data_IF_457659984924
#
_entry.id   IF_457659984924
#
_cell.length_a   1.000
_cell.length_b   1.000
_cell.length_c   1.000
_cell.angle_alpha   90.00
_cell.angle_beta   90.00
_cell.angle_gamma   90.00
#
_symmetry.space_group_name_H-M   'P 1'
#
loop_
_entity.id
_entity.type
_entity.pdbx_description
1 polymer ?
#
# COMPACT_ATOMS: atom_id res chain seq x y z
N UNK A 1 3.75 21.60 -4.78
CA UNK A 1 3.15 20.95 -6.36
C UNK A 1 1.80 22.12 -6.59
N UNK A 2 1.39 22.38 -7.47
CA UNK A 2 -0.01 21.86 -7.72
C UNK A 2 -1.22 21.69 -7.03
N UNK A 3 -2.24 21.85 -6.68
CA UNK A 3 -3.50 21.54 -5.99
C UNK A 3 -3.61 20.27 -6.95
N UNK A 4 -3.81 20.88 -8.10
CA UNK A 4 -4.44 19.67 -9.12
C UNK A 4 -3.83 18.30 -9.35
N UNK A 5 -2.22 18.57 -9.17
CA UNK A 5 -0.90 17.52 -9.43
C UNK A 5 -1.26 16.69 -8.20
N UNK A 6 -2.61 17.03 -7.30
CA UNK A 6 -1.93 15.72 -6.00
C UNK A 6 -3.43 14.95 -5.74
N UNK A 7 -4.62 15.37 -6.47
CA UNK A 7 -5.81 15.12 -6.16
C UNK A 7 -6.06 14.20 -7.52
N UNK A 8 -4.88 13.65 -8.60
CA UNK A 8 -4.64 13.12 -9.34
C UNK A 8 -4.12 11.40 -8.65
N UNK A 9 -3.36 12.03 -8.17
CA UNK A 9 -2.34 10.66 -7.31
C UNK A 9 -2.87 9.42 -6.67
N UNK A 10 -4.20 9.25 -6.04
CA UNK A 10 -4.30 8.12 -5.83
C UNK A 10 -4.90 6.94 -6.87
N UNK A 11 -5.45 7.80 -8.00
CA UNK A 11 -5.95 6.96 -8.73
C UNK A 11 -4.57 6.26 -9.74
N UNK A 12 -3.76 7.30 -10.08
CA UNK A 12 -2.77 6.67 -11.11
C UNK A 12 -2.13 5.75 -10.05
N UNK A 13 -1.24 5.92 -8.82
CA UNK A 13 -1.23 4.64 -7.76
C UNK A 13 -1.69 3.62 -7.82
N UNK A 14 -3.12 3.61 -7.40
CA UNK A 14 -4.35 2.26 -7.72
C UNK A 14 -3.90 1.59 -9.07
N UNK A 15 -3.94 2.91 -9.99
CA UNK A 15 -3.33 1.82 -11.66
C UNK A 15 -2.04 1.29 -11.75
N UNK A 16 -1.29 1.70 -11.35
CA UNK A 16 0.16 1.41 -11.01
C UNK A 16 -0.32 0.24 -10.28
N UNK A 17 -0.81 0.10 -8.94
CA UNK A 17 -0.64 -1.13 -8.39
C UNK A 17 -1.26 -2.48 -8.74
N UNK A 18 -2.54 -1.82 -9.05
CA UNK A 18 -2.91 -2.89 -10.26
C UNK A 18 -2.42 -3.53 -11.41
N UNK A 19 -1.80 -2.88 -12.05
CA UNK A 19 -0.44 -3.20 -13.30
C UNK A 19 0.17 -3.83 -12.69
N UNK A 20 0.80 -3.85 -11.58
CA UNK A 20 1.90 -4.60 -10.69
C UNK A 20 1.46 -5.76 -10.30
N UNK A 21 0.56 -6.13 -9.54
CA UNK A 21 -0.63 -7.18 -9.38
C UNK A 21 -0.63 -7.97 -10.19
N UNK A 22 -0.75 -7.92 -11.60
CA UNK A 22 -0.90 -9.09 -12.87
C UNK A 22 0.66 -9.26 -13.01
N UNK A 23 1.63 -9.47 -12.42
CA UNK A 23 2.63 -10.10 -12.78
C UNK A 23 2.84 -10.93 -11.65
N UNK A 24 2.57 -11.15 -10.54
CA UNK A 24 2.04 -12.09 -9.90
C UNK A 24 1.61 -13.26 -9.75
N UNK A 25 2.57 -14.34 -9.95
CA UNK A 25 1.86 -16.07 -9.53
C UNK A 25 1.22 -16.27 -8.59
N UNK A 26 0.01 -17.11 -8.52
CA UNK A 26 -0.55 -17.45 -6.95
C UNK A 26 0.78 -17.61 -6.18
N UNK A 27 0.36 -17.28 -4.62
CA UNK A 27 0.52 -17.14 -3.97
C UNK A 27 2.53 -16.16 -3.96
N UNK A 28 2.23 -15.29 -4.90
CA UNK A 28 3.24 -14.28 -5.05
C UNK A 28 2.91 -12.87 -4.35
N UNK A 29 3.65 -12.23 -3.62
CA UNK A 29 3.77 -10.90 -3.08
C UNK A 29 4.21 -10.19 -3.59
N UNK A 30 3.63 -8.47 -3.21
CA UNK A 30 4.33 -7.58 -3.59
C UNK A 30 3.48 -6.48 -2.41
N UNK A 31 4.64 -5.67 -2.21
CA UNK A 31 4.50 -4.06 -1.14
C UNK A 31 3.87 -3.57 -2.14
N UNK A 32 3.06 -2.49 -1.64
CA UNK A 32 2.88 -1.04 -1.91
C UNK A 32 3.73 -0.45 -0.81
N UNK A 33 4.00 0.71 -0.99
CA UNK A 33 4.52 1.88 -0.16
C UNK A 33 4.56 3.24 -0.84
N UNK A 34 4.04 4.18 0.03
CA UNK A 34 4.67 5.75 -0.58
C UNK A 34 5.32 6.61 0.98
N UNK A 35 5.03 7.60 0.85
CA UNK A 35 6.16 8.46 1.49
C UNK A 35 5.43 9.52 1.98
N UNK A 36 4.25 9.30 2.36
CA UNK A 36 3.21 10.37 2.53
C UNK A 36 2.09 9.85 4.19
N UNK A 37 1.96 10.76 4.75
CA UNK A 37 1.05 9.99 5.55
C UNK A 37 -0.62 10.13 5.60
N UNK A 38 -1.05 10.80 4.49
CA UNK A 38 -2.11 10.59 3.53
C UNK A 38 -2.95 9.94 3.39
N UNK A 39 -4.62 9.42 4.30
CA UNK A 39 -4.89 8.06 4.33
C UNK A 39 -5.18 7.52 2.37
N UNK A 40 -5.49 8.88 1.76
CA UNK A 40 -6.20 8.41 -0.05
C UNK A 40 -5.11 7.90 -0.96
N UNK A 41 -3.64 8.14 -0.27
CA UNK A 41 -2.84 7.60 -1.17
C UNK A 41 -2.09 6.23 -0.12
N UNK A 42 -3.16 6.04 0.87
CA UNK A 42 -2.30 4.84 1.36
C UNK A 42 -3.47 3.55 1.58
N UNK A 43 -4.32 4.04 2.91
CA UNK A 43 -5.61 2.84 2.98
C UNK A 43 -6.33 2.61 2.02
N UNK A 44 -6.58 4.13 1.18
CA UNK A 44 -7.62 3.49 0.78
C UNK A 44 -7.43 3.58 -0.89
N UNK A 45 -6.70 3.40 -1.14
CA UNK A 45 -5.87 2.74 -2.48
C UNK A 45 -6.08 1.39 -2.83
N UNK A 46 -5.22 0.79 -1.45
CA UNK A 46 -5.05 -0.83 -1.04
C UNK A 46 -6.51 -1.27 -0.79
N UNK A 47 -7.46 -0.45 0.26
CA UNK A 47 -8.87 -1.04 0.22
C UNK A 47 -9.48 -1.22 -1.30
N UNK A 48 -9.11 -0.06 -1.82
CA UNK A 48 -9.96 -0.20 -3.01
C UNK A 48 -9.78 -1.14 -4.28
N UNK A 49 -8.37 -1.14 -3.99
CA UNK A 49 -7.60 -2.15 -4.68
C UNK A 49 -7.91 -3.48 -4.33
N UNK A 50 -8.19 -4.14 -3.52
CA UNK A 50 -8.70 -5.42 -2.48
C UNK A 50 -10.39 -5.49 -2.94
N UNK A 51 -11.11 -4.73 -2.97
CA UNK A 51 -12.30 -5.01 -2.88
C UNK A 51 -12.45 -5.24 -4.27
N UNK A 52 -12.12 -4.40 -5.53
CA UNK A 52 -11.95 -4.75 -6.42
C UNK A 52 -11.19 -5.79 -7.67
N UNK A 53 -10.32 -6.57 -6.51
CA UNK A 53 -9.73 -8.19 -7.00
C UNK A 53 -9.70 -8.93 -5.93
N UNK A 54 -10.67 -9.73 -6.10
CA UNK A 54 -11.03 -11.15 -4.85
C UNK A 54 -9.90 -12.16 -5.01
N UNK A 55 -9.02 -11.95 -6.39
CA UNK A 55 -7.68 -12.75 -6.04
C UNK A 55 -6.66 -12.97 -5.43
N UNK A 56 -7.01 -11.67 -4.55
CA UNK A 56 -5.73 -11.03 -3.53
C UNK A 56 -5.88 -10.56 -2.10
N UNK A 57 -5.52 -10.45 -1.15
CA UNK A 57 -5.23 -10.24 -0.18
C UNK A 57 -4.15 -9.87 0.73
N UNK A 58 -4.30 -9.04 2.01
CA UNK A 58 -3.38 -8.94 2.78
C UNK A 58 -2.64 -9.92 3.55
N UNK A 59 -1.26 -9.47 3.82
CA UNK A 59 -0.69 -10.61 4.71
C UNK A 59 -0.24 -9.74 5.28
N UNK A 60 0.61 -10.26 6.62
CA UNK A 60 0.91 -9.78 7.79
C UNK A 60 2.61 -10.08 7.34
N UNK A 61 3.32 -9.21 7.77
CA UNK A 61 4.42 -8.91 7.38
C UNK A 61 4.68 -8.12 8.65
N UNK A 62 6.77 -8.15 8.59
CA UNK A 62 7.74 -7.35 9.20
C UNK A 62 8.95 -6.92 8.85
N UNK A 63 8.86 -5.76 8.87
CA UNK A 63 9.92 -4.21 8.14
C UNK A 63 10.91 -4.59 9.67
N UNK A 64 12.01 -5.08 9.56
CA UNK A 64 13.39 -4.91 10.74
C UNK A 64 12.55 -5.31 11.68
N UNK A 65 12.56 -4.16 12.88
CA UNK A 65 11.94 -4.74 14.50
C UNK A 65 10.49 -4.32 13.93
N UNK A 66 9.69 -3.73 12.82
CA UNK A 66 8.15 -3.26 13.18
C UNK A 66 7.19 -4.48 12.19
N UNK A 67 6.33 -4.50 12.88
CA UNK A 67 5.76 -5.60 12.70
C UNK A 67 4.74 -4.77 12.40
N UNK A 68 3.61 -5.60 11.14
CA UNK A 68 2.11 -5.09 10.61
C UNK A 68 1.18 -5.00 11.37
N UNK A 69 0.27 -3.86 11.22
CA UNK A 69 -0.77 -4.32 12.09
C UNK A 69 -1.81 -4.11 10.62
N UNK A 70 -2.88 -5.33 11.30
CA UNK A 70 -3.83 -5.38 9.68
C UNK A 70 -3.11 -5.65 8.55
N UNK A 71 -1.93 -5.69 8.42
CA UNK A 71 -1.02 -6.08 7.37
C UNK A 71 -0.67 -4.77 6.66
N UNK A 72 -0.93 -3.63 7.48
CA UNK A 72 -0.35 -2.57 6.95
C UNK A 72 0.66 -1.99 8.25
N UNK A 73 1.42 -1.30 7.97
CA UNK A 73 2.68 -0.50 8.57
C UNK A 73 2.52 1.03 8.24
N UNK A 74 2.58 1.52 9.27
CA UNK A 74 2.74 3.74 8.77
C UNK A 74 3.84 3.82 9.91
N UNK A 75 4.92 4.19 9.25
CA UNK A 75 5.75 4.68 10.00
C UNK A 75 5.93 6.51 10.28
N UNK A 76 5.80 6.82 11.49
CA UNK A 76 5.86 8.53 11.40
C UNK A 76 6.32 9.37 12.06
N UNK A 77 6.77 10.40 11.61
CA UNK A 77 7.78 11.29 13.11
C UNK A 77 8.12 11.57 14.18
N UNK A 78 6.93 11.22 14.68
CA UNK A 78 6.71 11.34 16.04
C UNK A 78 7.38 9.79 16.85
N UNK A 79 6.90 9.10 16.24
CA UNK A 79 7.02 7.76 16.91
C UNK A 79 8.26 6.98 16.58
N UNK A 80 8.52 7.31 15.16
CA UNK A 80 9.84 6.39 14.69
C UNK A 80 11.16 7.74 14.08
N UNK A 81 10.71 8.49 14.06
CA UNK A 81 11.92 9.42 13.65
C UNK A 81 12.39 9.50 12.21
N UNK A 82 11.03 9.12 11.10
CA UNK A 82 11.02 8.99 9.75
C UNK A 82 10.64 10.25 9.14
N UNK A 83 10.17 10.56 7.81
CA UNK A 83 9.99 11.70 7.06
C UNK A 83 8.15 11.47 7.15
N UNK A 84 7.91 9.96 7.66
CA UNK A 84 6.46 9.67 7.31
C UNK A 84 6.54 8.74 5.90
N UNK A 85 6.52 7.07 6.17
CA UNK A 85 6.53 5.92 5.34
C UNK A 85 4.79 5.61 5.62
N UNK A 86 3.85 4.77 4.58
CA UNK A 86 3.02 3.54 4.44
C UNK A 86 3.67 2.32 3.89
N UNK A 87 3.44 1.45 4.21
CA UNK A 87 3.88 0.14 3.50
C UNK A 87 2.40 -1.07 3.76
N UNK A 88 1.80 -1.64 3.24
CA UNK A 88 1.00 -2.48 2.74
C UNK A 88 1.28 -3.73 1.60
N UNK A 89 1.49 -5.38 2.36
CA UNK A 89 1.77 -6.37 1.74
C UNK A 89 0.28 -7.17 1.52
N UNK A 90 0.37 -7.24 0.06
CA UNK A 90 -0.43 -8.34 -0.95
C UNK A 90 -0.10 -9.23 -1.15
N UNK A 91 -0.78 -10.28 -0.97
CA UNK A 91 -0.65 -11.54 -1.72
C UNK A 91 -1.88 -11.83 -2.82
N UNK A 92 -1.25 -13.02 -3.51
CA UNK A 92 -2.58 -13.03 -5.09
C UNK A 92 -2.22 -14.68 -3.80
N UNK A 93 -3.78 -14.93 -3.85
CA UNK A 93 -4.37 -16.10 -3.23
C UNK A 93 -5.14 -17.06 -4.03
N UNK A 94 -5.22 -16.58 -5.10
CA UNK A 94 -5.98 -17.35 -6.61
C UNK A 94 -5.65 -17.39 -7.85
#
# INVERSE_FOLDING_TARGET
KSQEAIDGLPELQGEILKASAKYLKVGGELVYSTCTLNPKENEEVVELFLRENEDFAKKDFTAGSYASDNASLTLTPTTDGTDGFFMAKIVRVK
#
